data_IF_984996389545
#
_entry.id   IF_984996389545
#
_cell.length_a   1.000
_cell.length_b   1.000
_cell.length_c   1.000
_cell.angle_alpha   90.00
_cell.angle_beta   90.00
_cell.angle_gamma   90.00
#
_symmetry.space_group_name_H-M   'P 1'
#
loop_
_entity.id
_entity.type
_entity.pdbx_description
1 polymer ?
#
# COMPACT_ATOMS: atom_id res chain seq x y z
N UNK A 1 -9.14 -16.46 -4.81
CA UNK A 1 -8.09 -15.67 -5.62
C UNK A 1 -6.73 -15.42 -4.79
N UNK A 2 -5.96 -16.50 -5.09
CA UNK A 2 -4.16 -15.84 -4.46
C UNK A 2 -3.49 -15.32 -5.25
N UNK A 3 -3.52 -13.75 -4.40
CA UNK A 3 -2.22 -12.96 -5.58
C UNK A 3 -0.96 -13.25 -4.94
N UNK A 4 -0.16 -13.37 -6.01
CA UNK A 4 1.34 -13.38 -5.19
C UNK A 4 2.15 -12.05 -6.27
N UNK A 5 3.07 -11.90 -5.32
CA UNK A 5 3.87 -10.50 -5.80
C UNK A 5 4.76 -11.09 -6.74
N UNK A 6 4.92 -10.59 -7.50
CA UNK A 6 6.13 -10.74 -8.85
C UNK A 6 7.46 -9.61 -8.54
N UNK A 7 8.04 -9.51 -7.55
CA UNK A 7 9.14 -8.99 -7.20
C UNK A 7 9.32 -8.38 -8.03
N UNK A 8 10.28 -9.85 -9.24
CA UNK A 8 11.00 -9.65 -10.56
C UNK A 8 9.93 -8.73 -11.40
N UNK A 9 9.07 -8.75 -11.27
CA UNK A 9 8.37 -7.63 -12.81
C UNK A 9 8.21 -6.45 -12.37
N UNK A 10 7.89 -6.31 -10.78
CA UNK A 10 8.11 -4.91 -10.72
C UNK A 10 9.39 -4.12 -10.42
N UNK A 11 9.88 -4.93 -9.88
CA UNK A 11 11.86 -4.25 -10.21
C UNK A 11 12.11 -3.90 -11.68
N UNK A 12 12.23 -4.54 -12.55
CA UNK A 12 12.26 -4.63 -13.94
C UNK A 12 11.40 -3.45 -14.37
N UNK A 13 9.71 -3.32 -14.23
CA UNK A 13 9.61 -1.96 -14.65
C UNK A 13 10.21 -0.57 -14.11
N UNK A 14 10.13 -0.95 -12.43
CA UNK A 14 11.06 0.41 -12.00
C UNK A 14 12.67 0.68 -12.72
N UNK A 15 13.21 -0.36 -12.71
CA UNK A 15 14.43 0.35 -13.85
C UNK A 15 14.06 1.13 -14.80
N UNK A 16 12.76 1.11 -15.59
CA UNK A 16 12.57 2.03 -16.86
C UNK A 16 11.76 2.88 -16.50
N UNK A 17 11.79 3.49 -15.42
CA UNK A 17 11.38 5.48 -14.97
C UNK A 17 12.41 6.02 -15.85
N UNK A 18 11.45 7.32 -16.31
CA UNK A 18 12.08 8.34 -16.82
C UNK A 18 11.62 9.78 -15.69
N UNK A 19 12.63 10.56 -15.79
CA UNK A 19 12.40 11.99 -14.53
C UNK A 19 11.16 12.94 -15.64
N UNK A 20 10.42 13.24 -14.80
CA UNK A 20 9.48 13.72 -14.93
C UNK A 20 9.24 15.34 -14.24
N UNK A 21 8.70 16.45 -13.97
CA UNK A 21 8.54 17.04 -13.47
C UNK A 21 7.21 17.36 -12.42
N UNK A 22 6.46 16.62 -12.72
CA UNK A 22 5.14 16.01 -12.16
C UNK A 22 5.57 15.07 -10.87
N UNK A 23 5.42 15.60 -9.69
CA UNK A 23 5.87 14.85 -8.32
C UNK A 23 5.04 13.70 -8.10
N UNK A 24 3.51 12.99 -8.53
CA UNK A 24 2.53 13.22 -8.08
C UNK A 24 2.31 11.90 -9.19
N UNK A 25 3.44 11.73 -10.08
CA UNK A 25 3.22 10.70 -11.17
C UNK A 25 4.05 9.96 -10.89
N UNK A 26 4.61 8.72 -11.54
CA UNK A 26 5.52 8.18 -12.11
C UNK A 26 5.48 7.80 -13.51
N UNK A 27 6.41 7.29 -14.58
CA UNK A 27 6.66 7.10 -16.33
C UNK A 27 7.45 6.48 -16.55
N UNK A 28 7.27 5.70 -17.16
CA UNK A 28 7.98 4.39 -17.56
C UNK A 28 8.00 4.44 -18.90
N UNK A 29 9.70 4.06 -19.57
CA UNK A 29 9.40 3.70 -20.55
C UNK A 29 10.01 1.99 -21.22
N UNK A 30 8.44 1.37 -21.55
CA UNK A 30 8.49 0.05 -21.65
C UNK A 30 8.16 -0.15 -23.33
N UNK A 31 9.41 -0.58 -23.96
CA UNK A 31 9.14 -1.19 -25.25
C UNK A 31 9.17 -0.13 -25.91
N UNK A 32 9.90 1.20 -25.98
CA UNK A 32 9.55 2.50 -26.40
C UNK A 32 8.40 3.58 -26.81
N UNK A 33 7.47 2.37 -25.39
CA UNK A 33 6.14 3.51 -24.98
C UNK A 33 6.39 3.78 -23.70
N UNK A 34 5.93 5.28 -23.63
CA UNK A 34 5.89 5.85 -21.87
C UNK A 34 4.69 5.52 -21.50
N UNK A 35 4.40 4.98 -20.70
CA UNK A 35 3.53 4.62 -19.76
C UNK A 35 3.34 5.08 -18.43
N UNK A 36 2.73 5.99 -17.87
CA UNK A 36 2.16 6.46 -16.59
C UNK A 36 1.17 5.61 -15.97
N UNK A 37 1.65 6.23 -14.53
CA UNK A 37 1.42 5.32 -13.19
C UNK A 37 0.88 6.64 -12.38
N UNK A 38 -0.29 7.22 -12.20
CA UNK A 38 -0.86 8.03 -11.14
C UNK A 38 -2.07 7.54 -10.50
N UNK A 39 -2.83 8.86 -9.68
CA UNK A 39 -3.66 8.30 -8.72
C UNK A 39 -5.37 7.38 -9.44
N UNK A 40 -5.46 8.18 -10.62
CA UNK A 40 -6.35 7.80 -11.78
C UNK A 40 -6.89 6.33 -11.61
N UNK A 41 -5.28 5.33 -12.28
CA UNK A 41 -5.16 4.04 -12.40
C UNK A 41 -4.85 3.34 -11.40
N UNK A 42 -4.82 4.23 -9.95
CA UNK A 42 -4.55 3.42 -8.66
C UNK A 42 -5.78 3.07 -8.44
N UNK A 43 -6.83 4.65 -8.41
CA UNK A 43 -7.99 4.33 -7.68
C UNK A 43 -9.01 3.48 -8.31
N UNK A 44 -8.95 3.36 -9.76
CA UNK A 44 -9.70 2.12 -10.90
C UNK A 44 -9.61 0.78 -10.43
N UNK A 45 -8.37 0.45 -10.20
CA UNK A 45 -7.44 -1.04 -9.77
C UNK A 45 -7.92 -1.31 -8.01
N UNK A 46 -7.98 -0.41 -6.96
CA UNK A 46 -8.49 -0.48 -5.54
C UNK A 46 -9.60 -0.74 -5.98
N UNK A 47 -10.53 0.13 -6.18
CA UNK A 47 -11.93 -0.14 -6.45
C UNK A 47 -12.88 1.45 -5.44
N UNK A 48 -11.44 2.60 -4.89
CA UNK A 48 -12.24 3.45 -4.71
C UNK A 48 -12.44 4.61 -5.34
N UNK A 49 -12.96 5.60 -4.79
CA UNK A 49 -13.69 6.46 -5.50
C UNK A 49 -13.00 7.45 -5.38
N UNK A 50 -12.11 8.15 -6.24
CA UNK A 50 -10.91 9.69 -5.44
C UNK A 50 -11.55 10.68 -4.82
N UNK A 51 -12.58 10.62 -3.72
CA UNK A 51 -13.45 11.15 -2.87
C UNK A 51 -13.04 11.55 -1.48
N UNK A 52 -13.11 12.51 -0.76
CA UNK A 52 -13.17 12.94 0.63
C UNK A 52 -11.76 14.21 0.94
N UNK A 53 -12.58 14.32 2.28
CA UNK A 53 -10.49 15.01 2.96
C UNK A 53 -9.60 14.27 3.08
N UNK A 54 -8.41 14.55 3.06
CA UNK A 54 -7.16 13.94 3.95
C UNK A 54 -7.42 14.66 5.36
N UNK A 55 -8.19 15.07 6.03
CA UNK A 55 -8.25 15.89 7.06
C UNK A 55 -8.19 14.95 8.34
N UNK A 56 -6.67 14.85 8.63
CA UNK A 56 -6.93 13.60 10.06
C UNK A 56 -6.85 14.45 11.16
N UNK A 57 -8.38 14.21 11.60
CA UNK A 57 -8.71 15.34 12.84
C UNK A 57 -8.14 14.80 14.09
N UNK A 58 -7.08 15.92 14.69
CA UNK A 58 -6.37 15.25 15.89
C UNK A 58 -7.65 15.19 17.36
N UNK A 59 -7.64 13.91 17.62
CA UNK A 59 -8.78 13.64 18.49
C UNK A 59 -8.26 12.86 19.74
N UNK A 60 -7.12 13.44 20.17
CA UNK A 60 -6.46 13.28 21.17
C UNK A 60 -7.63 12.55 22.60
N UNK A 61 -8.65 12.71 22.92
CA UNK A 61 -9.69 12.13 23.17
C UNK A 61 -9.86 11.06 22.59
N UNK A 62 -10.08 10.53 21.50
CA UNK A 62 -9.96 9.60 20.89
C UNK A 62 -9.42 8.42 21.13
N UNK A 63 -7.97 9.00 20.73
CA UNK A 63 -7.13 8.52 20.95
C UNK A 63 -6.69 7.49 22.55
N UNK A 64 -6.89 8.50 23.36
CA UNK A 64 -6.91 8.65 24.87
C UNK A 64 -7.80 7.13 25.44
N UNK A 65 -9.06 7.25 24.76
CA UNK A 65 -10.17 6.29 25.33
C UNK A 65 -9.86 4.90 24.31
N UNK A 66 -9.45 4.67 23.33
CA UNK A 66 -9.16 3.46 22.92
C UNK A 66 -8.01 2.69 23.86
N UNK A 67 -6.85 3.60 23.87
CA UNK A 67 -5.57 3.61 24.54
C UNK A 67 -5.32 2.93 26.02
N UNK A 68 -6.71 3.66 26.78
CA UNK A 68 -6.70 3.15 28.23
C UNK A 68 -8.04 1.91 28.26
N UNK A 69 -8.66 1.88 27.53
CA UNK A 69 -9.87 1.24 27.77
C UNK A 69 -9.60 -0.38 26.85
N UNK A 70 -9.28 0.06 25.75
CA UNK A 70 -9.41 -1.43 24.60
C UNK A 70 -7.70 -1.65 24.85
N UNK A 71 -6.76 -0.76 25.07
CA UNK A 71 -5.11 -1.37 24.84
C UNK A 71 -4.76 -1.45 26.26
N UNK A 72 -5.17 -0.97 27.32
CA UNK A 72 -4.74 -1.57 28.43
C UNK A 72 -3.41 -0.76 28.87
N UNK A 73 -3.12 0.57 28.41
CA UNK A 73 -2.13 0.97 29.22
C UNK A 73 -0.29 0.53 28.46
N UNK A 74 -0.63 0.08 26.93
CA UNK A 74 0.40 -0.52 26.36
C UNK A 74 1.30 1.23 26.17
N UNK A 75 2.74 1.00 26.47
CA UNK A 75 3.30 1.85 26.15
C UNK A 75 3.57 2.14 24.50
N UNK A 76 3.50 1.67 24.05
CA UNK A 76 3.58 1.62 22.51
C UNK A 76 2.63 0.63 21.83
N UNK A 77 1.99 0.88 20.80
CA UNK A 77 1.00 0.08 20.38
C UNK A 77 1.53 -0.24 19.04
N UNK A 78 2.03 -1.48 19.07
CA UNK A 78 2.76 -2.79 17.95
C UNK A 78 1.72 -2.95 16.86
N UNK A 79 2.06 -3.29 15.49
CA UNK A 79 0.97 -4.00 14.83
C UNK A 79 1.05 -5.43 15.40
N UNK A 80 2.02 -5.97 16.22
CA UNK A 80 1.78 -7.10 16.77
C UNK A 80 0.97 -7.50 18.15
N UNK A 81 0.62 -6.46 18.91
CA UNK A 81 -0.51 -6.41 19.55
C UNK A 81 -1.54 -6.05 19.09
N UNK A 82 -2.29 -5.56 18.44
CA UNK A 82 -3.53 -5.61 17.79
C UNK A 82 -3.74 -7.30 17.41
N UNK A 83 -2.76 -7.60 16.62
CA UNK A 83 -2.87 -9.07 16.00
C UNK A 83 -3.48 -10.11 16.93
N UNK A 84 -2.72 -9.91 18.22
CA UNK A 84 -2.70 -10.85 19.63
C UNK A 84 -4.07 -10.33 20.32
N UNK A 85 -4.46 -8.96 20.30
CA UNK A 85 -5.78 -8.90 20.70
C UNK A 85 -6.96 -9.25 19.84
N UNK A 86 -6.66 -9.12 18.30
CA UNK A 86 -7.59 -9.52 17.91
C UNK A 86 -7.49 -11.23 17.73
N UNK A 87 -6.75 -11.89 17.76
CA UNK A 87 -6.53 -13.66 18.26
C UNK A 87 -7.15 -13.91 19.27
N UNK A 88 -6.75 -13.17 20.49
CA UNK A 88 -6.80 -13.97 21.42
C UNK A 88 -7.95 -13.46 22.96
N UNK A 89 -8.42 -11.85 22.69
CA UNK A 89 -9.23 -11.14 23.30
C UNK A 89 -10.93 -12.01 23.48
N UNK A 90 -10.97 -12.51 24.38
CA UNK A 90 -12.35 -13.14 24.22
C UNK A 90 -14.04 -11.77 24.39
N UNK A 91 -13.62 -11.02 24.37
CA UNK A 91 -14.39 -10.35 24.91
C UNK A 91 -14.14 -8.62 24.21
N UNK A 92 -14.32 -9.17 23.06
CA UNK A 92 -14.44 -7.57 21.74
C UNK A 92 -15.58 -7.73 21.44
N UNK A 93 -16.19 -6.10 21.60
CA UNK A 93 -17.70 -6.22 21.07
C UNK A 93 -17.11 -6.63 19.21
N UNK A 94 -18.30 -6.35 18.22
CA UNK A 94 -18.76 -6.88 17.26
C UNK A 94 -17.75 -5.48 16.33
N UNK A 95 -18.55 -4.16 16.99
CA UNK A 95 -17.78 -3.21 15.99
C UNK A 95 -16.33 -3.31 16.46
N UNK A 96 -15.82 -3.15 17.67
CA UNK A 96 -14.47 -3.54 17.91
C UNK A 96 -13.62 -4.50 17.00
N UNK A 97 -14.21 -5.63 17.04
CA UNK A 97 -13.75 -6.80 15.72
C UNK A 97 -13.69 -6.20 14.23
N UNK A 98 -14.55 -5.45 13.96
CA UNK A 98 -14.79 -4.88 12.83
C UNK A 98 -13.23 -4.05 12.39
N UNK A 99 -13.07 -2.69 13.34
CA UNK A 99 -12.32 -2.02 13.43
C UNK A 99 -10.88 -2.82 13.61
N UNK A 100 -10.27 -3.31 14.01
CA UNK A 100 -9.52 -4.45 14.36
C UNK A 100 -9.03 -5.20 13.43
N UNK A 101 -10.22 -5.48 12.63
CA UNK A 101 -9.68 -6.32 10.99
C UNK A 101 -9.61 -5.15 9.60
N UNK A 102 -10.09 -3.99 10.01
CA UNK A 102 -9.86 -2.80 9.34
C UNK A 102 -8.35 -2.40 9.78
N UNK A 103 -7.88 -2.23 10.72
CA UNK A 103 -6.84 -1.63 10.96
C UNK A 103 -5.22 -2.62 10.67
N UNK A 104 -6.06 -3.95 10.94
CA UNK A 104 -5.13 -4.86 10.60
C UNK A 104 -4.87 -5.16 8.82
N UNK A 105 -6.00 -4.92 8.35
CA UNK A 105 -6.03 -4.93 6.70
C UNK A 105 -5.40 -3.65 6.36
N UNK A 106 -5.24 -2.28 6.84
CA UNK A 106 -4.53 -1.11 6.72
C UNK A 106 -3.41 -1.30 7.14
N UNK A 107 -2.62 -2.21 8.19
CA UNK A 107 -1.15 -1.99 8.49
C UNK A 107 -0.34 -2.95 7.47
N UNK A 108 -1.25 -4.37 7.06
CA UNK A 108 -0.33 -5.48 6.28
C UNK A 108 -0.24 -5.17 5.27
N UNK A 109 -1.36 -4.91 4.65
CA UNK A 109 -2.42 -5.06 3.10
C UNK A 109 -2.06 -3.63 2.30
N UNK A 110 -1.94 -2.34 3.14
CA UNK A 110 -2.14 -1.53 2.23
C UNK A 110 -0.91 -0.38 2.77
N UNK A 111 -0.42 -0.25 3.68
CA UNK A 111 0.69 0.58 3.98
C UNK A 111 1.78 -0.28 4.69
N UNK A 112 1.80 -1.67 4.44
CA UNK A 112 2.58 -3.06 4.19
C UNK A 112 3.98 -2.16 5.38
N UNK A 113 3.48 -2.43 6.92
CA UNK A 113 4.55 -2.02 8.06
C UNK A 113 5.18 -3.42 8.65
N UNK A 114 6.19 -3.20 8.60
CA UNK A 114 6.80 -4.20 10.00
C UNK A 114 5.96 -5.01 10.93
N UNK A 115 5.94 -5.56 11.31
CA UNK A 115 5.28 -6.61 12.32
C UNK A 115 5.57 -6.12 13.39
N UNK A 116 6.70 -5.31 13.98
CA UNK A 116 7.10 -4.98 14.80
C UNK A 116 7.15 -3.47 14.82
N UNK A 117 6.81 -2.57 14.19
CA UNK A 117 6.65 -1.08 14.15
C UNK A 117 5.53 -0.57 14.74
N UNK A 118 5.70 0.72 15.21
CA UNK A 118 4.30 1.21 16.01
C UNK A 118 3.06 1.56 15.01
N UNK A 119 1.90 1.26 15.59
CA UNK A 119 0.97 1.20 14.71
C UNK A 119 0.91 2.92 15.10
N UNK A 120 0.30 4.02 13.67
CA UNK A 120 0.48 5.14 13.45
C UNK A 120 -0.93 5.29 14.54
N UNK A 121 -0.59 6.37 15.29
CA UNK A 121 -1.96 7.18 16.37
C UNK A 121 -2.96 7.55 15.28
N UNK A 122 -3.07 8.27 14.65
CA UNK A 122 -3.59 9.16 13.67
C UNK A 122 -4.39 7.58 12.64
N UNK A 123 -4.06 6.75 12.47
CA UNK A 123 -4.78 5.51 12.25
C UNK A 123 -5.69 5.04 12.92
N UNK A 124 -5.40 4.87 13.84
CA UNK A 124 -6.56 4.63 14.70
C UNK A 124 -7.75 5.38 15.25
N UNK A 125 -7.09 6.60 15.07
CA UNK A 125 -8.05 7.69 15.63
C UNK A 125 -8.99 7.58 14.50
N UNK A 126 -8.88 7.55 13.33
CA UNK A 126 -9.64 7.55 11.83
C UNK A 126 -10.43 6.35 11.78
N UNK A 127 -9.97 5.09 11.60
CA UNK A 127 -10.75 3.81 12.27
C UNK A 127 -11.69 3.74 13.27
N UNK A 128 -12.08 4.67 14.51
CA UNK A 128 -12.92 4.72 15.68
C UNK A 128 -13.11 5.88 15.56
N UNK A 129 -13.21 6.62 14.67
CA UNK A 129 -13.84 8.08 14.36
C UNK A 129 -14.81 7.67 13.26
N UNK A 130 -16.03 8.64 13.45
CA UNK A 130 -17.72 8.79 12.17
C UNK A 130 -17.14 9.00 11.10
N UNK A 131 -15.46 9.36 10.76
CA UNK A 131 -14.85 9.90 9.72
C UNK A 131 -14.70 8.65 8.74
N UNK A 132 -14.18 7.73 9.21
CA UNK A 132 -13.54 6.87 8.44
C UNK A 132 -14.43 6.46 7.00
N UNK A 133 -15.48 6.17 6.82
CA UNK A 133 -15.84 6.43 5.56
C UNK A 133 -16.11 7.45 4.68
N UNK A 134 -15.37 8.78 5.23
CA UNK A 134 -15.15 9.84 4.51
C UNK A 134 -13.78 10.04 4.37
N UNK A 135 -13.36 9.26 4.88
CA UNK A 135 -11.31 9.64 4.58
C UNK A 135 -11.03 9.30 3.07
N UNK A 136 -10.12 9.72 2.89
CA UNK A 136 -9.87 9.89 1.77
C UNK A 136 -8.72 8.90 1.39
N UNK A 137 -9.27 7.43 1.73
CA UNK A 137 -8.11 6.20 1.93
C UNK A 137 -7.25 6.35 0.49
N UNK A 138 -7.64 6.36 -0.85
CA UNK A 138 -7.55 6.43 -1.77
C UNK A 138 -6.22 7.15 -2.07
N UNK A 139 -6.49 8.76 -2.12
CA UNK A 139 -5.68 9.59 -1.63
C UNK A 139 -3.85 9.00 -0.74
N UNK A 140 -4.41 9.25 0.65
CA UNK A 140 -3.24 8.65 1.25
C UNK A 140 -2.39 7.19 1.25
N UNK A 141 -3.35 6.49 0.11
CA UNK A 141 -2.68 5.03 -0.14
C UNK A 141 -1.94 5.02 -1.31
N UNK A 142 -2.30 5.88 -1.90
CA UNK A 142 -1.68 6.53 -3.27
C UNK A 142 -0.44 7.23 -3.32
N UNK A 143 -0.12 8.51 -2.04
CA UNK A 143 0.84 8.88 -1.70
C UNK A 143 1.83 8.30 -0.87
N UNK A 144 1.25 7.64 0.08
CA UNK A 144 2.02 6.85 0.73
C UNK A 144 2.85 5.62 -0.74
N UNK A 145 2.34 4.67 -1.14
CA UNK A 145 2.94 4.10 -1.90
C UNK A 145 3.78 4.61 -3.07
N UNK A 146 3.44 5.74 -3.96
CA UNK A 146 4.24 6.24 -4.96
C UNK A 146 5.55 6.30 -4.28
N UNK A 147 5.81 7.42 -2.99
CA UNK A 147 6.69 7.72 -2.35
C UNK A 147 7.73 6.46 -2.03
N UNK A 148 6.83 5.43 -1.60
CA UNK A 148 7.80 4.45 -1.32
C UNK A 148 8.23 3.36 -2.70
N UNK A 149 8.04 3.92 -3.71
CA UNK A 149 8.44 3.46 -5.20
C UNK A 149 9.33 4.14 -5.36
N UNK A 150 9.35 5.54 -5.33
CA UNK A 150 10.15 6.32 -5.51
C UNK A 150 11.65 6.43 -4.74
N UNK A 151 11.16 6.04 -3.40
CA UNK A 151 12.38 6.21 -2.22
C UNK A 151 13.15 4.78 -2.65
N UNK A 152 12.57 3.70 -3.05
CA UNK A 152 13.09 2.29 -2.97
C UNK A 152 13.89 2.78 -3.73
N UNK A 153 13.80 3.64 -5.28
CA UNK A 153 14.34 3.58 -6.30
C UNK A 153 15.88 4.20 -6.54
N UNK A 154 15.10 5.25 -5.42
CA UNK A 154 16.68 6.30 -5.11
C UNK A 154 17.79 5.69 -4.11
N UNK A 155 17.17 5.15 -3.16
CA UNK A 155 18.27 4.32 -2.07
C UNK A 155 18.13 2.92 -2.51
N UNK A 156 18.48 2.62 -3.78
CA UNK A 156 18.98 1.62 -4.28
C UNK A 156 20.38 1.05 -3.39
N UNK A 157 20.70 0.29 -3.12
CA UNK A 157 22.37 -0.35 -2.71
C UNK A 157 23.17 -1.32 -4.36
N UNK A 158 23.72 -1.10 -4.17
CA UNK A 158 24.58 -1.67 -4.91
C UNK A 158 25.61 -2.73 -4.35
N UNK A 159 25.47 -3.93 -4.22
CA UNK A 159 26.19 -4.85 -3.63
C UNK A 159 26.77 -5.70 -4.40
N UNK A 160 28.21 -5.59 -3.58
CA UNK A 160 29.35 -6.56 -4.15
C UNK A 160 30.06 -7.42 -3.58
N UNK A 161 29.70 -8.60 -4.18
CA UNK A 161 30.18 -9.91 -3.00
C UNK A 161 31.23 -10.51 -3.49
N UNK A 162 32.17 -11.05 -3.17
CA UNK A 162 33.62 -11.64 -3.36
C UNK A 162 33.51 -11.99 -4.95
N UNK A 163 32.62 -12.91 -5.40
CA UNK A 163 32.51 -13.81 -6.41
C UNK A 163 32.30 -13.05 -7.25
N UNK A 164 31.56 -11.91 -7.54
CA UNK A 164 32.11 -11.58 -8.77
C UNK A 164 30.83 -10.67 -10.16
N UNK A 165 29.42 -10.22 -9.50
CA UNK A 165 28.38 -9.83 -10.34
C UNK A 165 27.74 -8.68 -9.12
N UNK A 166 28.14 -7.28 -9.36
CA UNK A 166 27.29 -6.73 -8.90
C UNK A 166 25.66 -6.59 -8.91
N UNK A 167 24.87 -7.05 -7.78
CA UNK A 167 23.23 -6.90 -7.82
C UNK A 167 22.53 -5.43 -6.87
N UNK A 168 21.24 -5.34 -7.32
CA UNK A 168 21.08 -4.28 -6.73
C UNK A 168 19.67 -4.63 -6.17
N UNK A 169 20.03 -4.15 -4.61
CA UNK A 169 18.70 -3.99 -3.62
C UNK A 169 18.18 -3.39 -3.00
N UNK A 170 17.14 -3.33 -2.93
CA UNK A 170 16.04 -2.05 -2.35
C UNK A 170 15.32 -2.96 -1.51
N UNK A 171 14.38 -1.89 -0.89
CA UNK A 171 12.70 -2.73 0.27
C UNK A 171 11.69 -1.95 -0.43
N UNK A 172 10.70 -2.56 -0.82
CA UNK A 172 9.58 -1.80 -1.78
C UNK A 172 8.56 -2.11 -0.25
N UNK A 173 7.90 -1.09 0.05
CA UNK A 173 7.12 -1.34 0.68
C UNK A 173 5.44 -0.55 0.12
N UNK A 174 4.05 -0.54 0.50
CA UNK A 174 3.33 0.40 0.49
C UNK A 174 2.30 -1.32 -0.61
N UNK A 175 1.19 -0.52 -0.88
CA UNK A 175 0.19 -1.76 -1.77
C UNK A 175 0.79 -1.79 -3.21
N UNK A 176 1.78 -2.82 -2.88
CA UNK A 176 2.53 -3.22 -4.58
C UNK A 176 1.84 -4.25 -5.45
N UNK A 177 0.98 -4.37 -4.85
CA UNK A 177 -0.52 -5.26 -5.55
C UNK A 177 -1.17 -4.87 -6.51
N UNK A 178 -1.30 -3.16 -6.31
CA UNK A 178 -2.12 -2.38 -7.09
C UNK A 178 -1.38 -2.03 -8.35
N UNK A 179 0.35 -1.84 -8.16
CA UNK A 179 1.41 -2.08 -9.01
C UNK A 179 0.90 -2.46 -9.97
N UNK A 180 1.31 -3.82 -9.30
CA UNK A 180 1.67 -5.08 -10.54
C UNK A 180 0.16 -5.29 -11.24
N UNK A 181 -0.99 -5.22 -10.61
CA UNK A 181 -2.18 -4.67 -11.69
C UNK A 181 -2.33 -4.09 -12.57
N UNK A 182 -1.82 -2.93 -12.00
CA UNK A 182 -1.54 -1.48 -13.19
C UNK A 182 -0.49 -2.36 -14.39
N UNK A 183 0.88 -2.63 -13.98
CA UNK A 183 1.38 -3.15 -14.73
C UNK A 183 0.60 -4.54 -15.27
N UNK A 184 -0.43 -5.08 -15.46
CA UNK A 184 -0.69 -6.23 -16.16
C UNK A 184 -1.64 -5.91 -16.79
N UNK A 185 -2.13 -4.81 -16.57
CA UNK A 185 -3.52 -4.20 -17.29
C UNK A 185 -2.97 -3.33 -18.35
N UNK A 186 -1.79 -2.38 -18.01
CA UNK A 186 -0.84 -1.14 -19.01
C UNK A 186 -0.08 -2.14 -19.83
N UNK A 187 0.71 -2.90 -19.78
CA UNK A 187 1.62 -3.90 -20.60
C UNK A 187 1.12 -5.41 -21.42
N UNK A 188 0.02 -5.09 -21.98
CA UNK A 188 -0.25 -6.12 -23.22
C UNK A 188 0.51 -6.95 -23.54
N UNK A 189 2.26 -6.79 -23.48
CA UNK A 189 3.20 -7.81 -23.76
C UNK A 189 3.20 -8.97 -22.93
N UNK A 190 2.91 -8.75 -21.87
CA UNK A 190 2.68 -10.07 -20.35
C UNK A 190 1.94 -11.19 -20.53
N UNK A 191 0.68 -10.80 -21.67
CA UNK A 191 -0.63 -11.70 -21.52
C UNK A 191 0.31 -12.69 -22.42
N UNK A 192 0.07 -13.93 -21.63
CA UNK A 192 0.53 -15.16 -22.40
C UNK A 192 1.66 -15.88 -22.19
N UNK A 193 2.76 -14.78 -21.58
CA UNK A 193 4.13 -15.05 -21.12
C UNK A 193 3.95 -14.96 -19.83
N UNK A 194 3.45 -14.17 -18.85
CA UNK A 194 3.84 -14.56 -17.60
C UNK A 194 2.58 -13.56 -16.75
N UNK A 195 1.27 -13.58 -17.36
CA UNK A 195 -0.44 -13.30 -16.97
C UNK A 195 -0.70 -13.75 -18.08
N UNK A 196 -1.84 -14.38 -17.57
CA UNK A 196 -3.21 -14.84 -18.91
C UNK A 196 -4.40 -14.12 -18.23
N UNK A 197 -4.67 -13.24 -19.78
CA UNK A 197 -6.08 -12.51 -19.31
C UNK A 197 -7.58 -13.60 -18.98
N UNK A 198 -8.33 -13.39 -18.17
CA UNK A 198 -9.52 -14.46 -17.92
C UNK A 198 -10.16 -13.69 -18.68
N UNK A 199 -10.90 -12.43 -18.81
CA UNK A 199 -12.10 -11.76 -19.33
C UNK A 199 -12.02 -10.76 -19.66
N UNK A 200 -12.49 -10.47 -20.70
CA UNK A 200 -12.76 -8.67 -21.47
C UNK A 200 -13.26 -8.16 -21.30
N UNK A 201 -13.98 -8.53 -19.88
CA UNK A 201 -15.75 -7.45 -19.45
C UNK A 201 -15.06 -6.57 -18.83
N UNK A 202 -13.94 -6.33 -18.25
CA UNK A 202 -13.25 -4.92 -17.93
C UNK A 202 -11.65 -4.84 -19.09
N UNK A 203 -11.94 -3.54 -19.82
CA UNK A 203 -11.32 -2.87 -20.41
C UNK A 203 -9.62 -2.67 -19.67
N UNK A 204 -8.75 -2.91 -20.71
CA UNK A 204 -7.51 -2.85 -19.91
C UNK A 204 -7.00 -0.79 -19.82
N UNK A 205 -6.86 -0.88 -18.48
CA UNK A 205 -5.90 0.42 -17.74
C UNK A 205 -5.40 0.70 -19.19
N UNK A 206 -5.89 1.37 -20.08
CA UNK A 206 -5.09 2.17 -21.27
C UNK A 206 -4.96 3.60 -20.82
N UNK A 207 -4.12 4.03 -20.93
CA UNK A 207 -3.33 5.26 -20.80
C UNK A 207 -3.61 5.85 -22.53
#
# INVERSE_FOLDING_TARGET
>A
MRFFLNHQLIHQVLLREVKQPNVDEMWFNVNGGLVRFSIEEFCLIIGLQCFGEEKRSKYDEMYYMIKHEILRHLPTVLNSYVYDIFLHKSQLSHQDVVKFRILLLLTNLFFTTAYKRSMEESLMVIVYSKDMNSYAWDKELFKFTLSLLKSGLRNKTLIVEGDGRPYITYRLNGFLIAFQVWIYETLPVLDGKICTKISHRCLRILN
#
